data_IF_154410238262
#
_entry.id   IF_154410238262
#
_cell.length_a   1.000
_cell.length_b   1.000
_cell.length_c   1.000
_cell.angle_alpha   90.00
_cell.angle_beta   90.00
_cell.angle_gamma   90.00
#
_symmetry.space_group_name_H-M   'P 1'
#
loop_
_entity.id
_entity.type
_entity.pdbx_description
1 polymer ?
#
# COMPACT_ATOMS: atom_id res chain seq x y z
N UNK A 1 -10.88 28.76 7.67
CA UNK A 1 -9.52 27.74 7.10
C UNK A 1 -9.38 27.08 5.99
N UNK A 2 -9.01 27.63 5.35
CA UNK A 2 -9.00 26.42 3.74
C UNK A 2 -7.57 25.54 3.92
N UNK A 3 -7.82 24.26 4.30
CA UNK A 3 -6.61 23.18 4.37
C UNK A 3 -6.16 22.99 2.77
N UNK A 4 -5.52 23.57 2.22
CA UNK A 4 -4.85 23.21 1.13
C UNK A 4 -4.06 21.81 1.51
N UNK A 5 -4.54 21.16 1.20
CA UNK A 5 -3.89 19.87 0.98
C UNK A 5 -3.14 19.71 0.13
N UNK A 6 -1.86 19.95 0.90
CA UNK A 6 0.06 20.22 0.08
C UNK A 6 -0.07 18.59 -0.16
N UNK A 7 -0.64 18.32 -1.37
CA UNK A 7 -0.23 16.79 -2.24
C UNK A 7 1.57 17.49 -2.62
N UNK A 8 2.31 16.66 -2.18
CA UNK A 8 3.94 17.20 -2.72
C UNK A 8 3.99 16.61 -3.65
N UNK A 9 3.95 17.38 -4.90
CA UNK A 9 3.98 17.17 -6.52
C UNK A 9 5.38 16.31 -6.57
N UNK A 10 5.39 15.30 -6.63
CA UNK A 10 6.81 14.59 -6.93
C UNK A 10 6.03 12.93 -7.70
N UNK A 11 5.64 13.72 -8.60
CA UNK A 11 6.01 12.18 -9.84
C UNK A 11 6.22 13.48 -11.14
N UNK A 12 7.19 14.34 -10.73
CA UNK A 12 8.03 14.67 -11.66
C UNK A 12 9.36 13.60 -12.03
N UNK A 13 9.01 13.02 -12.96
CA UNK A 13 10.20 11.70 -13.81
C UNK A 13 9.48 11.59 -15.09
N UNK A 14 9.93 12.57 -15.56
CA UNK A 14 9.11 12.13 -17.61
C UNK A 14 10.35 11.18 -18.10
N UNK A 15 9.55 9.49 -17.89
CA UNK A 15 10.07 8.81 -18.94
C UNK A 15 8.45 8.75 -18.85
N UNK A 16 8.37 8.60 -20.28
CA UNK A 16 7.31 7.99 -21.06
C UNK A 16 7.34 6.37 -20.71
N UNK A 17 5.99 6.20 -19.76
CA UNK A 17 5.61 5.03 -18.50
C UNK A 17 4.75 4.36 -20.17
N UNK A 18 4.94 2.76 -20.44
CA UNK A 18 4.13 2.36 -21.34
C UNK A 18 2.92 2.15 -21.04
N UNK A 19 2.04 2.77 -21.99
CA UNK A 19 0.63 2.70 -21.78
C UNK A 19 0.20 1.04 -21.56
N UNK A 20 -0.19 1.11 -20.34
CA UNK A 20 -0.75 -0.49 -19.69
C UNK A 20 -2.00 -0.55 -19.82
N UNK A 21 -2.81 -1.26 -19.56
CA UNK A 21 -4.57 -1.31 -19.33
C UNK A 21 -4.90 -1.08 -18.03
N UNK A 22 -5.68 0.08 -17.83
CA UNK A 22 -5.78 1.03 -16.43
C UNK A 22 -6.13 -0.02 -15.63
N UNK A 23 -6.89 -1.03 -15.54
CA UNK A 23 -6.62 -1.91 -14.42
C UNK A 23 -5.56 -2.50 -13.58
N UNK A 24 -4.23 -2.77 -14.75
CA UNK A 24 -2.88 -2.91 -14.01
C UNK A 24 -2.54 -2.05 -13.27
N UNK A 25 -2.81 -1.06 -13.81
CA UNK A 25 -1.90 0.37 -13.43
C UNK A 25 -2.46 0.79 -12.43
N UNK A 26 -3.60 0.44 -12.10
CA UNK A 26 -4.60 1.06 -11.09
C UNK A 26 -4.13 -0.25 -9.58
N UNK A 27 -3.87 -1.47 -9.93
CA UNK A 27 -3.76 -2.54 -9.17
C UNK A 27 -1.78 -2.29 -8.63
N UNK A 28 -1.51 -1.86 -9.68
CA UNK A 28 0.33 -1.57 -9.44
C UNK A 28 0.46 -0.24 -8.39
N UNK A 29 -0.17 0.80 -8.41
CA UNK A 29 -0.24 1.78 -7.40
C UNK A 29 -0.92 1.57 -6.29
N UNK A 30 -2.07 0.84 -6.02
CA UNK A 30 -2.61 0.48 -5.01
C UNK A 30 -1.98 -0.53 -4.46
N UNK A 31 -1.31 -1.66 -4.57
CA UNK A 31 0.03 -2.53 -4.14
C UNK A 31 1.05 -1.23 -3.57
N UNK A 32 1.36 -0.77 -4.22
CA UNK A 32 2.83 -0.25 -4.09
C UNK A 32 2.30 0.90 -2.51
N UNK A 33 0.77 1.51 -2.92
CA UNK A 33 0.46 2.26 -1.53
C UNK A 33 0.17 1.42 -0.16
N UNK A 34 -0.31 0.29 -0.43
CA UNK A 34 -1.10 -0.22 0.74
C UNK A 34 0.17 -0.95 1.11
N UNK A 35 1.39 -1.21 0.41
CA UNK A 35 2.93 -1.92 0.72
C UNK A 35 3.66 -0.78 1.71
N UNK A 36 3.80 0.57 0.97
CA UNK A 36 4.34 1.69 1.84
C UNK A 36 3.45 2.08 3.31
N UNK A 37 2.32 1.89 3.73
CA UNK A 37 1.52 2.13 4.76
C UNK A 37 1.65 0.81 5.67
N UNK A 38 2.26 -0.31 5.13
CA UNK A 38 2.56 -1.64 5.96
C UNK A 38 3.86 -1.07 7.06
N UNK A 39 4.93 -0.94 5.61
CA UNK A 39 6.13 -0.76 6.06
C UNK A 39 6.57 0.78 7.06
N UNK A 40 5.40 1.50 7.05
CA UNK A 40 5.44 2.77 8.03
C UNK A 40 5.20 2.26 9.11
N UNK A 41 3.53 2.03 9.81
CA UNK A 41 2.89 1.37 10.66
C UNK A 41 3.27 0.21 11.32
N UNK A 42 4.23 -0.65 10.63
CA UNK A 42 4.53 -2.01 10.69
C UNK A 42 3.34 -3.06 11.60
N UNK A 43 1.70 -2.53 11.28
CA UNK A 43 0.97 -3.14 11.90
C UNK A 43 -0.37 -2.99 10.85
N UNK A 44 -1.14 -4.11 10.80
CA UNK A 44 -2.16 -3.92 9.66
C UNK A 44 -3.36 -3.41 10.23
N UNK A 45 -4.18 -3.48 11.59
CA UNK A 45 -4.55 -2.83 12.29
C UNK A 45 -4.65 -1.12 11.98
N UNK A 46 -3.18 -0.66 12.22
CA UNK A 46 -2.61 0.54 12.48
C UNK A 46 -2.92 1.33 10.94
N UNK A 47 -1.82 0.66 9.88
CA UNK A 47 -2.09 0.55 8.19
C UNK A 47 -3.61 0.84 7.97
N UNK A 48 -4.68 0.14 8.06
CA UNK A 48 -6.12 -0.10 7.97
C UNK A 48 -6.88 1.55 8.08
N UNK A 49 -6.60 1.90 9.23
CA UNK A 49 -7.17 3.10 10.19
C UNK A 49 -6.37 4.31 9.22
N UNK A 50 -4.96 4.38 9.14
CA UNK A 50 -4.15 5.17 8.57
C UNK A 50 -4.89 5.35 6.82
N UNK A 51 -4.91 4.46 6.06
CA UNK A 51 -5.45 4.45 5.29
C UNK A 51 -7.20 4.73 4.82
N UNK A 52 -7.73 4.52 6.31
CA UNK A 52 -9.31 5.32 6.19
C UNK A 52 -10.25 3.87 5.65
N UNK A 53 -9.92 2.73 5.65
CA UNK A 53 -10.50 1.20 5.03
C UNK A 53 -10.41 0.49 6.90
N UNK A 54 -12.02 -0.61 6.39
CA UNK A 54 -11.53 -1.47 6.95
C UNK A 54 -10.33 -2.59 7.17
N UNK A 55 -9.99 -3.08 8.37
CA UNK A 55 -9.01 -4.11 8.90
C UNK A 55 -9.18 -5.19 7.85
N UNK A 56 -10.34 -5.39 7.77
CA UNK A 56 -10.42 -7.18 6.82
C UNK A 56 -10.42 -6.71 5.95
N UNK A 57 -10.80 -5.53 4.75
CA UNK A 57 -10.04 -5.05 3.31
C UNK A 57 -8.61 -4.46 3.00
N UNK A 58 -8.17 -4.12 4.53
CA UNK A 58 -6.64 -3.76 4.70
C UNK A 58 -5.82 -5.67 4.49
N UNK A 59 -5.99 -6.44 5.20
CA UNK A 59 -5.79 -7.99 4.50
C UNK A 59 -5.83 -8.48 3.34
N UNK A 60 -7.01 -8.32 3.20
CA UNK A 60 -7.65 -9.02 1.68
C UNK A 60 -7.19 -8.09 0.58
N UNK A 61 -6.75 -7.04 0.58
CA UNK A 61 -5.78 -5.93 -0.53
C UNK A 61 -4.35 -6.99 -0.05
N UNK A 62 -3.65 -6.75 1.52
CA UNK A 62 -2.09 -7.26 1.20
C UNK A 62 -2.08 -8.96 0.81
N UNK A 63 -3.06 -9.71 1.28
CA UNK A 63 -3.79 -10.99 0.13
C UNK A 63 -3.59 -11.19 -1.46
N UNK A 64 -4.24 -10.43 -1.75
CA UNK A 64 -3.95 -10.01 -2.96
C UNK A 64 -3.45 -9.81 -3.68
N UNK A 65 -2.35 -8.81 -3.24
CA UNK A 65 -0.90 -8.33 -3.59
C UNK A 65 0.08 -9.48 -3.01
N UNK A 66 0.00 -10.05 -2.52
CA UNK A 66 1.58 -10.94 -1.77
C UNK A 66 1.80 -10.18 -1.02
N UNK A 67 0.96 -8.99 -0.09
CA UNK A 67 2.48 -7.95 0.55
C UNK A 67 2.31 -9.25 1.76
N UNK A 68 3.68 -9.95 2.25
CA UNK A 68 4.07 -10.43 3.54
C UNK A 68 4.82 -9.24 4.09
N UNK A 69 4.93 -9.72 5.45
CA UNK A 69 5.49 -9.09 6.31
C UNK A 69 7.00 -9.76 6.40
N UNK A 70 7.75 -8.70 5.27
CA UNK A 70 9.22 -8.93 5.60
C UNK A 70 9.90 -8.95 6.94
N UNK A 71 10.74 -10.44 6.92
CA UNK A 71 11.41 -10.44 8.21
C UNK A 71 12.68 -10.07 8.57
N UNK A 72 12.62 -8.92 10.14
CA UNK A 72 14.20 -9.22 10.18
C UNK A 72 14.95 -10.42 10.99
N UNK A 73 14.10 -11.46 11.37
CA UNK A 73 14.28 -12.97 11.88
C UNK A 73 14.18 -14.45 11.27
N UNK A 74 14.14 -14.36 10.22
CA UNK A 74 14.10 -15.81 9.44
C UNK A 74 13.08 -17.00 9.79
N UNK A 75 11.93 -16.22 10.45
CA UNK A 75 10.73 -16.88 10.45
C UNK A 75 9.27 -16.54 10.25
N UNK A 76 8.40 -17.17 9.09
CA UNK A 76 7.31 -16.84 8.55
C UNK A 76 6.58 -17.03 8.94
N UNK A 77 5.80 -15.42 9.54
CA UNK A 77 4.39 -15.11 10.10
C UNK A 77 3.59 -15.15 8.71
N UNK A 78 2.59 -15.83 9.19
CA UNK A 78 1.38 -16.47 8.30
C UNK A 78 0.48 -15.32 9.20
N UNK A 79 -0.47 -14.55 8.35
CA UNK A 79 -1.60 -13.64 8.88
C UNK A 79 -2.62 -14.50 9.14
N UNK A 80 -2.90 -15.10 10.57
CA UNK A 80 -3.99 -15.24 10.86
C UNK A 80 -3.94 -16.87 11.73
N UNK A 81 -2.93 -17.18 12.68
CA UNK A 81 -2.81 -17.95 13.75
C UNK A 81 -3.88 -17.17 15.04
#
# INVERSE_FOLDING_TARGET
>A
MEVKANIPDTLEGSSKRPIEPLKVYMATLEKAYVENAYKIFRTTRKAARALGIDHSTFIRKMKKYGISATKKDGKMHHFGD
#
